data_IF_763879590908
#
_entry.id   IF_763879590908
#
_cell.length_a   1.000
_cell.length_b   1.000
_cell.length_c   1.000
_cell.angle_alpha   90.00
_cell.angle_beta   90.00
_cell.angle_gamma   90.00
#
_symmetry.space_group_name_H-M   'P 1'
#
loop_
_entity.id
_entity.type
_entity.pdbx_description
1 polymer ?
#
# COMPACT_ATOMS: atom_id res chain seq x y z
N UNK A 1 -10.78 -5.04 -7.33
CA UNK A 1 -9.50 -4.44 -6.98
C UNK A 1 -8.58 -4.22 -8.44
N UNK A 2 -8.07 -5.26 -8.55
CA UNK A 2 -6.66 -5.69 -10.80
C UNK A 2 -7.86 -4.64 -11.37
N UNK A 3 -9.21 -5.10 -11.34
CA UNK A 3 -9.95 -4.96 -12.90
C UNK A 3 -10.02 -5.94 -13.81
N UNK A 4 -10.43 -5.85 -15.08
CA UNK A 4 -10.29 -6.69 -16.09
C UNK A 4 -9.05 -6.39 -16.86
N UNK A 5 -9.06 -5.41 -17.31
CA UNK A 5 -8.12 -4.60 -17.89
C UNK A 5 -6.52 -5.30 -17.94
N UNK A 6 -6.08 -5.66 -16.34
CA UNK A 6 -5.35 -5.95 -15.95
C UNK A 6 -4.34 -7.25 -16.37
N UNK A 7 -3.67 -6.88 -17.26
CA UNK A 7 -2.93 -8.34 -17.62
C UNK A 7 -2.87 -9.47 -16.46
N UNK A 8 -2.01 -8.92 -15.66
CA UNK A 8 -1.44 -10.04 -14.72
C UNK A 8 -2.22 -11.23 -14.25
N UNK A 9 -3.65 -11.49 -14.22
CA UNK A 9 -4.45 -12.43 -13.93
C UNK A 9 -3.94 -13.26 -15.08
N UNK A 10 -3.78 -13.06 -16.27
CA UNK A 10 -3.49 -13.83 -17.52
C UNK A 10 -2.24 -14.38 -17.85
N UNK A 11 -1.32 -13.63 -17.53
CA UNK A 11 -0.08 -13.96 -17.30
C UNK A 11 0.08 -14.62 -16.09
N UNK A 12 -0.88 -15.43 -14.93
CA UNK A 12 -0.20 -16.32 -14.11
C UNK A 12 0.17 -15.59 -13.09
N UNK A 13 0.89 -13.89 -12.75
CA UNK A 13 1.36 -13.10 -11.85
C UNK A 13 0.77 -13.05 -10.50
N UNK A 14 -0.89 -13.88 -10.42
CA UNK A 14 -1.31 -13.39 -9.25
C UNK A 14 -2.16 -14.44 -8.29
N UNK A 15 -1.77 -14.57 -7.34
CA UNK A 15 -1.47 -15.46 -6.25
C UNK A 15 -2.61 -14.57 -5.22
N UNK A 16 -3.99 -15.47 -4.85
CA UNK A 16 -4.81 -15.16 -3.81
C UNK A 16 -5.58 -15.59 -3.22
N UNK A 17 -5.22 -14.89 -1.60
CA UNK A 17 -6.16 -16.09 -0.47
C UNK A 17 -7.12 -14.96 0.26
N UNK A 18 -8.34 -15.53 0.54
CA UNK A 18 -9.63 -14.86 1.16
C UNK A 18 -8.60 -14.65 2.64
N UNK A 19 -9.30 -13.37 3.56
CA UNK A 19 -8.77 -13.26 4.71
C UNK A 19 -10.18 -12.73 5.03
N UNK A 20 -10.04 -12.66 6.59
CA UNK A 20 -11.18 -12.07 7.77
C UNK A 20 -11.32 -10.54 7.82
N UNK A 21 -11.41 -10.29 6.49
CA UNK A 21 -11.44 -8.63 6.37
C UNK A 21 -9.62 -7.85 6.04
N UNK A 22 -10.04 -6.26 6.19
CA UNK A 22 -8.52 -5.55 5.92
C UNK A 22 -7.47 -6.37 7.00
N UNK A 23 -7.68 -6.29 8.26
CA UNK A 23 -6.99 -6.78 9.29
C UNK A 23 -6.40 -8.43 9.33
N UNK A 24 -7.06 -8.78 8.61
CA UNK A 24 -6.47 -9.95 7.97
C UNK A 24 -5.76 -10.32 7.20
N UNK A 25 -6.05 -9.86 6.10
CA UNK A 25 -5.03 -9.79 4.93
C UNK A 25 -3.85 -9.06 4.89
N UNK A 26 -3.97 -8.22 5.82
CA UNK A 26 -2.62 -7.42 6.97
C UNK A 26 -2.01 -8.06 7.20
N UNK A 27 -2.33 -9.00 8.12
CA UNK A 27 -1.79 -9.84 8.86
C UNK A 27 -0.90 -11.39 8.03
N UNK A 28 -1.82 -11.69 7.57
CA UNK A 28 -1.48 -12.85 6.61
C UNK A 28 -0.33 -12.32 5.54
N UNK A 29 -0.20 -10.61 5.27
CA UNK A 29 0.72 -10.05 4.11
C UNK A 29 1.86 -10.34 5.36
N UNK A 30 1.56 -9.68 6.47
CA UNK A 30 2.90 -9.46 7.11
C UNK A 30 3.74 -11.12 7.36
N UNK A 31 2.81 -11.67 7.66
CA UNK A 31 3.53 -13.34 7.79
C UNK A 31 4.55 -13.58 7.00
N UNK A 32 3.86 -13.17 5.38
CA UNK A 32 4.25 -13.61 4.13
C UNK A 32 5.81 -12.68 4.24
N UNK A 33 5.57 -11.52 4.50
CA UNK A 33 6.55 -10.89 4.32
C UNK A 33 8.19 -11.17 5.52
N UNK A 34 7.74 -11.21 6.84
CA UNK A 34 8.49 -11.65 7.81
C UNK A 34 9.39 -13.33 7.43
N UNK A 35 8.44 -14.15 6.48
CA UNK A 35 8.96 -15.86 6.25
C UNK A 35 9.71 -15.19 5.41
N UNK A 36 9.72 -14.44 4.53
CA UNK A 36 10.73 -14.30 3.59
C UNK A 36 11.73 -13.43 3.25
N UNK A 37 11.42 -12.17 4.23
CA UNK A 37 12.67 -11.35 4.51
C UNK A 37 12.70 -10.81 6.33
N UNK A 38 13.05 -12.10 7.19
CA UNK A 38 12.89 -11.25 8.18
C UNK A 38 13.27 -9.96 8.98
N UNK A 39 14.61 -9.70 8.42
CA UNK A 39 14.74 -8.23 8.02
C UNK A 39 14.68 -7.05 7.51
N UNK A 40 13.34 -7.12 6.53
CA UNK A 40 12.44 -6.23 6.01
C UNK A 40 12.04 -5.34 7.01
N UNK A 41 12.63 -3.93 6.71
CA UNK A 41 11.64 -2.89 7.17
C UNK A 41 9.89 -2.55 6.68
N UNK A 42 9.21 -1.80 7.65
CA UNK A 42 8.19 -1.25 7.05
C UNK A 42 7.76 -0.10 6.70
N UNK A 43 8.17 0.89 5.75
CA UNK A 43 7.83 2.37 6.00
C UNK A 43 6.14 2.42 5.54
N UNK A 44 6.01 3.03 6.53
CA UNK A 44 4.94 3.81 7.07
C UNK A 44 4.63 5.14 7.11
N UNK A 45 3.38 5.60 6.57
CA UNK A 45 3.54 6.92 6.21
C UNK A 45 2.94 7.84 8.13
N UNK A 46 3.64 8.69 7.74
CA UNK A 46 3.08 9.98 8.72
C UNK A 46 2.33 11.01 8.98
N UNK A 47 1.17 10.97 8.98
CA UNK A 47 0.32 10.02 9.86
C UNK A 47 0.09 8.62 9.30
N UNK A 48 -0.37 7.41 9.99
CA UNK A 48 -1.39 6.27 9.05
C UNK A 48 -2.20 5.95 9.92
N UNK A 49 -3.38 4.66 9.65
CA UNK A 49 -3.96 4.21 10.33
C UNK A 49 -3.32 3.49 11.85
N UNK A 50 -3.62 4.00 12.81
CA UNK A 50 -3.50 3.42 13.90
C UNK A 50 -2.62 2.04 14.51
N UNK A 51 -3.64 0.95 13.39
CA UNK A 51 -3.87 -0.07 14.01
C UNK A 51 -2.54 -0.50 12.85
N UNK A 52 -2.11 -0.44 11.77
CA UNK A 52 -0.91 -0.52 11.14
C UNK A 52 0.54 -1.42 11.85
N UNK A 53 0.91 -0.57 12.98
CA UNK A 53 2.21 -0.77 14.11
C UNK A 53 1.81 -2.07 14.70
N UNK A 54 1.04 -2.09 15.77
CA UNK A 54 1.13 -3.14 16.13
C UNK A 54 0.12 -4.21 15.40
N UNK A 55 -0.55 -4.43 14.59
CA UNK A 55 -1.10 -5.65 13.67
C UNK A 55 -0.10 -5.86 12.85
N UNK A 56 0.80 -5.40 12.15
CA UNK A 56 2.18 -5.54 11.20
C UNK A 56 3.25 -5.60 12.47
N UNK A 57 3.69 -5.31 13.48
CA UNK A 57 4.92 -5.32 14.48
C UNK A 57 4.56 -6.77 14.92
N UNK A 58 3.18 -7.07 15.07
CA UNK A 58 2.87 -8.53 15.60
C UNK A 58 3.61 -10.10 15.49
N UNK A 59 3.98 -9.88 14.27
CA UNK A 59 5.32 -10.91 13.87
C UNK A 59 6.78 -10.30 13.91
N UNK A 60 7.26 -9.63 14.20
CA UNK A 60 8.11 -9.23 15.08
C UNK A 60 8.66 -8.14 13.55
N UNK A 61 8.06 -7.70 12.70
CA UNK A 61 8.68 -6.39 11.45
C UNK A 61 9.18 -5.23 12.16
N UNK A 62 10.11 -4.76 11.77
CA UNK A 62 10.68 -3.41 12.43
C UNK A 62 9.73 -2.19 11.48
N UNK A 63 10.14 -0.67 11.45
CA UNK A 63 9.28 -0.13 11.41
C UNK A 63 10.54 1.40 10.90
N UNK A 64 9.79 1.81 9.87
CA UNK A 64 10.71 3.37 9.57
C UNK A 64 9.08 3.76 8.85
N UNK A 65 9.22 5.24 9.35
CA UNK A 65 7.89 6.92 8.47
C UNK A 65 8.91 7.48 7.68
N UNK A 66 7.72 7.58 6.92
CA UNK A 66 8.17 8.52 5.92
C UNK A 66 7.70 9.75 6.06
N UNK A 67 7.76 11.23 6.13
CA UNK A 67 6.35 12.56 6.01
C UNK A 67 5.03 12.36 4.41
N UNK A 68 4.10 12.39 5.23
CA UNK A 68 3.07 12.30 4.57
C UNK A 68 2.12 13.22 4.40
N UNK A 69 1.35 14.04 5.59
CA UNK A 69 0.41 14.85 5.44
C UNK A 69 1.24 15.78 5.66
N UNK A 70 1.03 17.13 4.31
CA UNK A 70 0.80 18.74 4.80
C UNK A 70 0.03 19.39 5.28
N UNK A 71 -0.02 19.93 6.92
CA UNK A 71 -0.87 20.94 7.92
C UNK A 71 -1.26 21.94 6.92
N UNK A 72 -0.42 22.15 6.21
CA UNK A 72 -0.45 23.61 5.58
C UNK A 72 -1.34 23.89 4.18
N UNK A 73 -1.25 23.12 3.32
CA UNK A 73 -1.55 22.56 1.90
C UNK A 73 -2.98 21.58 2.20
N UNK A 74 -3.11 20.82 3.46
CA UNK A 74 -4.12 19.75 3.75
C UNK A 74 -3.66 18.52 2.63
N UNK A 75 -2.72 18.88 1.74
CA UNK A 75 -2.20 17.81 0.97
C UNK A 75 -1.46 16.61 0.92
N UNK A 76 -0.47 15.84 0.38
CA UNK A 76 0.45 15.36 0.55
C UNK A 76 1.55 16.02 0.70
N UNK A 77 2.49 15.84 1.46
CA UNK A 77 4.13 16.47 1.61
C UNK A 77 4.69 15.36 0.69
N UNK A 78 4.55 15.64 -0.41
CA UNK A 78 5.71 14.61 -1.78
C UNK A 78 6.68 14.59 -1.77
N UNK A 79 7.11 15.90 -1.53
CA UNK A 79 8.78 16.20 -1.44
C UNK A 79 9.42 15.76 -0.21
N UNK A 80 8.94 15.63 0.18
CA UNK A 80 9.10 15.08 2.06
C UNK A 80 8.92 13.19 2.00
N UNK A 81 8.34 13.24 1.29
CA UNK A 81 7.04 11.57 1.17
C UNK A 81 8.57 10.76 0.42
N UNK A 82 9.10 11.41 -0.31
CA UNK A 82 9.99 11.02 -1.95
C UNK A 82 11.64 11.30 -1.07
N UNK A 83 11.84 12.35 -0.51
CA UNK A 83 12.95 12.55 0.21
C UNK A 83 13.37 11.29 1.24
N UNK A 84 12.58 10.84 2.22
CA UNK A 84 12.49 9.46 3.14
C UNK A 84 12.52 8.35 2.18
N UNK A 85 12.05 8.57 1.76
CA UNK A 85 11.74 6.64 0.51
C UNK A 85 12.79 6.86 -0.14
N UNK A 86 13.84 7.63 -0.56
CA UNK A 86 15.56 7.58 -0.82
C UNK A 86 16.02 6.34 -0.20
N UNK A 87 15.74 6.17 1.87
CA UNK A 87 16.56 5.60 2.18
C UNK A 87 15.73 3.72 2.50
N UNK A 88 14.94 3.88 1.47
CA UNK A 88 14.48 2.95 1.19
C UNK A 88 15.29 1.59 0.91
N UNK A 89 15.83 0.17 0.95
CA UNK A 89 16.64 -0.61 0.68
C UNK A 89 16.37 -1.44 -0.25
N UNK A 90 16.96 -2.46 -0.87
CA UNK A 90 16.08 -4.08 -1.51
C UNK A 90 15.63 -4.70 -0.30
N UNK A 91 14.79 -5.17 -0.19
CA UNK A 91 13.73 -6.37 0.29
C UNK A 91 13.04 -5.31 1.89
N UNK A 92 13.01 -4.20 1.74
CA UNK A 92 12.41 -3.04 2.37
C UNK A 92 10.70 -3.07 1.58
N UNK A 93 9.68 -2.94 3.14
CA UNK A 93 8.28 -2.84 1.97
C UNK A 93 7.92 -1.36 2.74
N UNK A 94 6.98 -0.95 1.57
CA UNK A 94 6.42 0.47 1.53
C UNK A 94 5.01 0.65 1.56
N UNK A 95 4.58 0.75 2.64
CA UNK A 95 3.38 0.41 3.11
C UNK A 95 2.36 1.50 2.73
N UNK A 96 1.41 1.65 1.55
CA UNK A 96 0.85 2.68 0.84
C UNK A 96 -0.80 2.39 1.33
N UNK A 97 -1.52 3.34 1.65
CA UNK A 97 -3.11 3.62 1.22
C UNK A 97 -3.24 3.94 -0.56
N UNK A 98 -4.13 2.67 -0.66
CA UNK A 98 -4.64 2.78 -2.15
C UNK A 98 -5.56 3.69 -2.53
N UNK A 99 -6.13 4.50 -1.21
CA UNK A 99 -6.98 5.68 -1.74
C UNK A 99 -7.93 6.15 -0.16
N UNK A 100 -8.52 6.87 -0.33
CA UNK A 100 -9.01 7.65 0.82
C UNK A 100 -7.81 7.57 1.88
N UNK A 101 -6.97 7.69 2.10
CA UNK A 101 -6.25 7.85 3.48
C UNK A 101 -6.32 8.32 4.43
N UNK A 102 -6.60 7.20 5.50
CA UNK A 102 -6.61 7.04 6.82
C UNK A 102 -5.16 7.67 7.57
N UNK A 103 -5.42 8.38 8.63
CA UNK A 103 -6.73 9.52 8.50
C UNK A 103 -6.78 10.94 7.93
N UNK A 104 -5.89 11.23 6.70
CA UNK A 104 -5.86 12.20 6.50
C UNK A 104 -6.83 12.35 5.11
N UNK A 105 -7.40 11.62 4.61
CA UNK A 105 -8.01 11.80 3.43
C UNK A 105 -7.16 12.64 2.26
N UNK A 106 -5.89 12.62 2.42
CA UNK A 106 -5.07 12.81 0.80
C UNK A 106 -4.51 12.14 0.46
N UNK A 107 -4.64 12.28 -0.97
CA UNK A 107 -4.21 11.34 -2.03
C UNK A 107 -3.18 11.51 -2.99
N UNK A 108 -2.33 9.87 -2.82
CA UNK A 108 -1.59 10.53 -4.58
C UNK A 108 -2.48 10.91 -5.49
N UNK A 109 -1.56 11.49 -6.23
CA UNK A 109 -2.24 11.65 -7.56
C UNK A 109 -1.32 10.39 -8.28
N UNK A 110 -1.91 10.24 -9.58
CA UNK A 110 -1.37 8.95 -10.35
C UNK A 110 -0.29 9.34 -11.01
N UNK A 111 0.56 10.63 -11.50
CA UNK A 111 1.71 10.70 -11.80
C UNK A 111 2.63 10.38 -10.41
N UNK A 112 2.11 10.92 -8.97
CA UNK A 112 2.74 10.67 -7.99
C UNK A 112 3.22 9.26 -7.70
N UNK A 113 1.77 8.47 -8.07
CA UNK A 113 2.34 7.20 -7.97
C UNK A 113 3.12 6.16 -8.95
N UNK A 114 3.37 7.26 -10.09
CA UNK A 114 4.17 7.00 -11.74
C UNK A 114 5.81 6.93 -10.61
N UNK A 115 6.12 8.05 -10.16
CA UNK A 115 7.09 8.37 -9.04
C UNK A 115 7.50 7.21 -8.01
N UNK A 116 6.55 6.71 -7.29
CA UNK A 116 6.63 5.78 -6.58
C UNK A 116 7.03 4.41 -7.32
N UNK A 117 6.19 3.92 -8.53
CA UNK A 117 7.09 2.94 -9.35
C UNK A 117 7.98 2.95 -9.47
N UNK A 118 9.21 4.19 -10.05
CA UNK A 118 10.16 4.71 -10.37
C UNK A 118 10.86 4.58 -9.48
N UNK A 119 10.63 4.49 -8.06
CA UNK A 119 11.43 4.96 -7.02
C UNK A 119 11.71 2.76 -6.59
N UNK A 120 10.46 2.32 -6.46
CA UNK A 120 10.12 0.84 -6.15
C UNK A 120 11.17 0.08 -6.94
N UNK A 121 11.40 0.00 -8.54
CA UNK A 121 12.19 -0.37 -9.15
C UNK A 121 13.06 -0.31 -9.71
N UNK A 122 13.66 0.67 -9.53
CA UNK A 122 14.98 1.15 -8.73
C UNK A 122 15.88 1.22 -7.74
N UNK A 123 15.13 0.89 -6.83
CA UNK A 123 15.75 0.51 -5.41
C UNK A 123 15.48 -0.63 -4.87
N UNK A 124 14.22 -1.27 -5.13
CA UNK A 124 13.80 -2.67 -5.40
C UNK A 124 13.17 -3.06 -3.77
N UNK A 125 12.45 -2.19 -3.33
CA UNK A 125 11.75 -2.11 -2.24
C UNK A 125 10.52 -2.58 -2.62
N UNK A 126 9.54 -3.44 -2.12
CA UNK A 126 8.03 -3.57 -2.18
C UNK A 126 6.97 -3.03 -2.03
N UNK A 127 6.58 -2.72 -2.87
CA UNK A 127 5.38 -1.74 -2.32
C UNK A 127 4.31 -3.27 -2.34
N UNK A 128 3.49 -2.09 -0.68
CA UNK A 128 2.03 -3.21 0.08
C UNK A 128 1.12 -2.19 0.08
N UNK A 129 0.01 -2.35 -0.70
CA UNK A 129 -1.00 -1.21 -0.69
C UNK A 129 -1.90 -1.85 0.35
N UNK A 130 -2.90 -0.85 1.26
CA UNK A 130 -3.76 -1.38 2.23
C UNK A 130 -4.68 -0.88 0.86
N UNK A 131 -6.02 -1.01 0.74
CA UNK A 131 -7.05 -0.99 -0.28
C UNK A 131 -8.24 -1.40 0.55
N UNK A 132 -8.86 -0.10 1.58
CA UNK A 132 -10.26 -0.95 1.93
C UNK A 132 -11.12 0.25 1.68
N UNK A 133 -10.72 1.32 0.69
CA UNK A 133 -11.90 2.52 0.60
C UNK A 133 -12.10 2.48 -0.97
N UNK A 134 -12.08 1.34 -1.65
CA UNK A 134 -12.28 1.99 -3.25
C UNK A 134 -13.31 1.92 -3.26
N UNK A 135 -13.69 2.57 -4.05
CA UNK A 135 -14.99 3.02 -4.60
C UNK A 135 -15.59 4.26 -3.53
N UNK A 136 -14.86 4.92 -2.54
CA UNK A 136 -15.37 5.94 -1.50
C UNK A 136 -14.53 7.39 -2.13
N UNK A 137 -14.16 7.23 -2.46
CA UNK A 137 -12.85 8.62 -2.95
C UNK A 137 -13.74 8.69 -4.31
N UNK A 138 -13.23 9.32 -5.67
CA UNK A 138 -13.27 9.61 -6.71
C UNK A 138 -13.96 8.39 -7.58
N UNK A 139 -14.20 7.50 -7.23
CA UNK A 139 -14.76 6.13 -8.05
C UNK A 139 -14.10 4.91 -7.74
N UNK A 140 -14.81 3.82 -8.71
CA UNK A 140 -14.90 2.53 -8.09
C UNK A 140 -13.06 2.43 -8.88
N UNK A 141 -13.20 3.24 -10.56
CA UNK A 141 -11.66 2.48 -11.33
C UNK A 141 -10.31 3.46 -10.79
N UNK A 142 -10.84 4.88 -10.62
CA UNK A 142 -9.95 5.46 -9.77
C UNK A 142 -9.20 5.59 -8.59
N UNK A 143 -10.17 5.01 -7.74
CA UNK A 143 -9.60 4.38 -6.77
C UNK A 143 -8.39 3.57 -6.33
N UNK A 144 -8.34 2.72 -7.45
CA UNK A 144 -7.62 1.72 -7.66
C UNK A 144 -6.32 1.94 -9.13
N UNK A 145 -6.53 3.00 -9.51
CA UNK A 145 -5.32 3.61 -10.29
C UNK A 145 -4.09 3.46 -10.33
N UNK A 146 -3.56 4.45 -9.30
CA UNK A 146 -2.37 4.20 -8.51
C UNK A 146 -1.87 2.57 -8.43
N UNK A 147 -3.16 1.93 -7.65
CA UNK A 147 -2.43 0.20 -7.37
C UNK A 147 -2.55 -0.51 -8.85
N UNK A 148 -3.29 -0.42 -9.62
CA UNK A 148 -2.76 -1.17 -10.95
C UNK A 148 -2.04 -0.51 -11.54
N UNK A 149 -1.76 1.12 -11.31
CA UNK A 149 -0.15 1.72 -12.12
C UNK A 149 1.34 0.72 -11.47
N UNK A 150 1.20 0.33 -10.13
CA UNK A 150 2.26 -0.39 -9.63
C UNK A 150 1.98 -1.98 -9.87
N UNK A 151 1.41 -2.58 -10.10
CA UNK A 151 0.91 -4.03 -11.04
C UNK A 151 1.43 -3.87 -12.42
N UNK A 152 1.37 -3.09 -13.03
CA UNK A 152 1.29 -3.24 -14.54
C UNK A 152 3.20 -2.63 -14.50
N UNK A 153 3.86 -2.14 -13.77
CA UNK A 153 5.26 -2.06 -13.40
C UNK A 153 6.35 -2.71 -12.76
N UNK A 154 5.77 -2.94 -11.82
CA UNK A 154 6.52 -3.70 -11.18
C UNK A 154 6.72 -5.15 -10.89
N UNK A 155 7.57 -6.08 -10.94
CA UNK A 155 7.55 -7.48 -10.95
C UNK A 155 6.93 -7.92 -9.39
N UNK A 156 7.01 -7.39 -8.35
CA UNK A 156 6.18 -8.02 -7.25
C UNK A 156 5.39 -6.56 -6.42
N UNK A 157 4.03 -6.49 -6.43
CA UNK A 157 3.25 -6.06 -5.20
C UNK A 157 2.67 -6.74 -4.40
N UNK A 158 2.65 -6.43 -3.02
CA UNK A 158 1.41 -7.04 -1.78
C UNK A 158 -0.27 -5.91 -1.89
N UNK A 159 -0.72 -6.98 -1.79
CA UNK A 159 -2.22 -6.08 -1.48
C UNK A 159 -2.89 -6.82 -0.29
N UNK A 160 -3.32 -5.32 0.41
CA UNK A 160 -4.45 -5.97 1.56
C UNK A 160 -5.57 -5.19 0.64
N UNK A 161 -6.64 -6.22 0.23
CA UNK A 161 -7.75 -5.67 -0.33
C UNK A 161 -9.14 -6.21 0.99
N UNK A 162 -10.06 -4.87 1.63
CA UNK A 162 -10.81 -4.88 1.99
C UNK A 162 -12.27 -4.20 1.65
N UNK A 163 -13.16 -5.50 1.65
CA UNK A 163 -14.81 -5.20 0.96
C UNK A 163 -15.53 -4.54 2.66
N UNK A 164 -15.14 -4.39 4.00
CA UNK A 164 -16.47 -4.21 4.81
C UNK A 164 -17.22 -2.65 4.49
N UNK A 165 -16.44 -2.00 4.19
CA UNK A 165 -16.61 -0.31 4.31
C UNK A 165 -17.63 -0.34 3.00
N UNK A 166 -16.97 -0.66 1.69
CA UNK A 166 -17.73 -0.78 0.27
C UNK A 166 -19.00 -1.85 0.01
N UNK A 167 -18.69 -2.57 0.87
CA UNK A 167 -19.76 -3.59 0.89
C UNK A 167 -21.35 -3.44 1.55
N UNK A 168 -20.83 -2.81 2.97
CA UNK A 168 -21.14 -2.70 4.14
C UNK A 168 -21.59 -3.93 5.11
N UNK A 169 -20.39 -4.90 4.88
CA UNK A 169 -19.98 -5.90 5.64
C UNK A 169 -20.12 -6.14 7.19
N UNK A 170 -20.09 -5.05 7.12
CA UNK A 170 -19.65 -5.43 9.31
C UNK A 170 -20.98 -6.03 9.60
N UNK A 171 -20.70 -6.56 10.62
CA UNK A 171 -21.57 -6.65 11.64
C UNK A 171 -21.34 -6.17 13.35
#
# INVERSE_FOLDING_TARGET
>A
VLGQDCAAPGEGRVGSVQAPGGCGALRIGAEVIYRAAPAARVWVSDPTWPVHFPLLGSVGLGFETYRYYDPASHGVNFEGMVADLQSAVPGDVVLLHGCCHNPCGADLSLEQWGVIADMAQRQGFTPFVDIAYQGLGDGLEEDAAGLRLLVSRLPEVIIAASCPKNMRLYR
#
